data_IF_009818975824
#
_entry.id   IF_009818975824
#
_cell.length_a   1.000
_cell.length_b   1.000
_cell.length_c   1.000
_cell.angle_alpha   90.00
_cell.angle_beta   90.00
_cell.angle_gamma   90.00
#
_symmetry.space_group_name_H-M   'P 1'
#
loop_
_entity.id
_entity.type
_entity.pdbx_description
1 polymer ?
#
# COMPACT_ATOMS: atom_id res chain seq x y z
N UNK A 1 0.76 14.57 -1.40
CA UNK A 1 1.49 14.14 -2.45
C UNK A 1 0.95 14.16 -3.89
N UNK A 2 1.64 14.68 -4.11
CA UNK A 2 0.68 15.00 -6.22
C UNK A 2 0.72 13.69 -6.50
N UNK A 3 0.22 12.80 -7.31
CA UNK A 3 0.13 11.28 -7.91
C UNK A 3 -0.38 11.51 -9.08
N UNK A 4 -0.05 10.89 -10.23
CA UNK A 4 -1.23 11.08 -11.41
C UNK A 4 -0.95 9.21 -11.39
N UNK A 5 -1.53 8.44 -12.26
CA UNK A 5 -1.60 7.29 -12.83
C UNK A 5 -1.66 7.37 -15.04
N UNK A 6 -1.29 7.25 -14.93
CA UNK A 6 -0.87 7.60 -16.85
C UNK A 6 -1.32 8.92 -17.03
N UNK A 7 -0.88 9.84 -16.41
CA UNK A 7 -1.03 11.41 -16.67
C UNK A 7 -2.16 12.13 -16.53
N UNK A 8 -3.07 11.00 -15.55
CA UNK A 8 -4.31 11.67 -15.01
C UNK A 8 -4.38 11.91 -13.74
N UNK A 9 -4.17 12.82 -13.09
CA UNK A 9 -4.19 13.47 -11.59
C UNK A 9 -5.16 12.53 -10.85
N UNK A 10 -4.66 11.55 -9.55
CA UNK A 10 -5.27 10.44 -9.05
C UNK A 10 -5.21 11.41 -7.68
N UNK A 11 -6.80 10.94 -7.33
CA UNK A 11 -7.24 11.70 -5.91
C UNK A 11 -6.86 10.85 -4.62
N UNK A 12 -5.97 10.98 -3.76
CA UNK A 12 -5.42 9.56 -2.92
C UNK A 12 -6.34 9.81 -1.54
N UNK A 13 -7.28 10.65 -1.26
CA UNK A 13 -8.36 10.77 -0.43
C UNK A 13 -9.57 9.66 -0.93
N UNK A 14 -9.76 9.11 -2.01
CA UNK A 14 -10.81 8.24 -2.45
C UNK A 14 -10.03 6.79 -2.61
N UNK A 15 -8.53 6.68 -2.18
CA UNK A 15 -8.02 5.39 -2.52
C UNK A 15 -8.07 4.45 -0.89
N UNK A 16 -8.47 3.28 -1.10
CA UNK A 16 -8.13 2.25 0.47
C UNK A 16 -6.49 2.12 0.14
N UNK A 17 -6.22 1.96 2.00
CA UNK A 17 -4.84 1.67 1.89
C UNK A 17 -4.96 0.08 1.71
N UNK A 18 -3.84 -0.36 1.04
CA UNK A 18 -3.66 -1.70 0.79
C UNK A 18 -2.58 -1.72 1.90
N UNK A 19 -3.00 -3.15 2.77
CA UNK A 19 -1.84 -3.12 4.05
C UNK A 19 -1.12 -1.94 4.64
N UNK A 20 -1.82 -1.47 4.98
CA UNK A 20 -1.27 0.37 5.00
C UNK A 20 0.03 0.77 4.33
N UNK A 21 0.45 -0.14 3.13
CA UNK A 21 1.42 0.44 2.81
C UNK A 21 1.55 0.61 0.90
N UNK A 22 0.17 0.83 0.58
CA UNK A 22 0.02 0.71 -1.05
C UNK A 22 -1.08 1.49 -1.25
N UNK A 23 -1.67 2.31 -1.84
CA UNK A 23 -2.89 3.02 -2.32
C UNK A 23 -3.50 2.22 -3.63
N UNK A 24 -4.73 1.69 -3.37
CA UNK A 24 -5.33 1.51 -4.39
C UNK A 24 -5.77 1.90 -5.83
N UNK A 25 -5.32 1.21 -6.93
CA UNK A 25 -5.90 1.97 -7.75
C UNK A 25 -4.24 2.48 -8.47
N UNK A 26 -3.17 3.05 -7.68
CA UNK A 26 -1.73 3.60 -7.83
C UNK A 26 -0.83 2.14 -8.22
N UNK A 27 -0.47 1.83 -9.14
CA UNK A 27 0.68 0.83 -9.76
C UNK A 27 2.23 0.90 -9.12
N UNK A 28 2.73 -0.15 -8.66
CA UNK A 28 4.26 -0.03 -8.56
C UNK A 28 4.68 1.38 -7.16
N UNK A 29 3.28 1.97 -6.73
CA UNK A 29 3.49 2.66 -5.40
C UNK A 29 3.46 2.45 -4.17
N UNK A 30 4.31 2.35 -3.44
CA UNK A 30 4.25 2.04 -1.89
C UNK A 30 5.14 3.07 -0.94
N UNK A 31 4.86 3.09 0.34
CA UNK A 31 5.21 3.42 1.49
C UNK A 31 4.97 3.30 2.84
N UNK A 32 5.50 3.66 3.99
CA UNK A 32 5.31 3.33 5.16
C UNK A 32 5.44 4.53 6.10
N UNK A 33 3.99 3.93 6.99
CA UNK A 33 3.56 4.90 7.82
C UNK A 33 3.68 4.11 8.88
N UNK A 34 4.48 5.47 9.79
CA UNK A 34 4.73 4.72 11.56
C UNK A 34 3.54 3.70 12.16
N UNK A 35 3.58 3.46 13.48
CA UNK A 35 2.69 3.06 14.69
C UNK A 35 2.50 4.12 15.14
N UNK A 36 1.70 3.79 15.56
CA UNK A 36 1.26 5.11 16.94
C UNK A 36 1.82 4.98 18.08
N UNK A 37 1.51 3.59 18.70
CA UNK A 37 1.58 3.14 19.66
C UNK A 37 2.89 2.09 19.29
N UNK A 38 3.96 2.29 18.76
CA UNK A 38 5.26 1.52 17.88
C UNK A 38 6.24 2.42 17.83
N UNK A 39 7.41 2.43 17.76
CA UNK A 39 8.18 2.83 16.92
C UNK A 39 7.94 2.89 15.10
N UNK A 40 8.38 4.35 14.80
CA UNK A 40 8.45 3.98 13.36
C UNK A 40 9.20 3.04 12.23
N UNK A 41 10.74 2.48 12.94
CA UNK A 41 11.30 2.07 12.03
C UNK A 41 10.78 0.34 12.20
N UNK A 42 9.86 0.34 12.99
CA UNK A 42 9.54 -1.08 12.82
C UNK A 42 8.47 -1.42 11.85
N UNK A 43 7.32 -0.61 11.61
CA UNK A 43 6.52 -0.25 10.06
C UNK A 43 7.89 -0.14 8.79
N UNK A 44 8.75 0.42 8.76
CA UNK A 44 9.86 0.61 7.77
C UNK A 44 10.34 -0.31 7.16
N UNK A 45 10.80 -1.49 8.53
CA UNK A 45 11.44 -3.02 8.01
C UNK A 45 10.19 -3.82 7.56
N UNK A 46 9.29 -3.56 7.60
CA UNK A 46 7.81 -4.49 7.46
C UNK A 46 7.90 -4.25 6.12
N UNK A 47 7.26 -2.98 5.63
CA UNK A 47 7.62 -2.16 4.25
C UNK A 47 8.33 -2.34 3.66
N UNK A 48 9.71 -2.76 3.41
CA UNK A 48 10.88 -3.13 2.96
C UNK A 48 11.10 -4.33 3.04
N UNK A 49 10.38 -5.25 3.88
CA UNK A 49 10.28 -6.73 4.14
C UNK A 49 9.63 -7.21 2.27
N UNK A 50 7.99 -6.44 2.79
CA UNK A 50 6.97 -6.74 2.03
C UNK A 50 7.28 -6.33 0.61
N UNK A 51 7.97 -5.11 -0.02
CA UNK A 51 8.07 -4.59 -0.93
C UNK A 51 9.13 -5.58 -1.56
N UNK A 52 10.13 -5.92 -1.00
CA UNK A 52 11.37 -6.87 -1.39
C UNK A 52 10.95 -8.37 -1.85
N UNK A 53 10.25 -8.86 -0.99
CA UNK A 53 9.23 -9.85 -1.63
C UNK A 53 8.23 -9.70 -2.94
N UNK A 54 7.50 -8.47 -2.92
CA UNK A 54 6.86 -8.76 -4.02
C UNK A 54 7.71 -8.42 -5.24
N UNK A 55 8.65 -7.77 -5.34
CA UNK A 55 9.53 -7.58 -6.36
C UNK A 55 9.92 -8.45 -6.91
N UNK A 56 10.92 -9.75 -5.87
CA UNK A 56 11.07 -10.88 -6.17
C UNK A 56 9.92 -11.68 -6.69
N UNK A 57 8.62 -11.53 -6.48
CA UNK A 57 7.65 -12.27 -6.90
C UNK A 57 7.55 -11.38 -8.25
N UNK A 58 7.32 -10.37 -8.83
CA UNK A 58 7.40 -9.87 -9.77
C UNK A 58 8.18 -9.98 -10.78
N UNK A 59 9.68 -9.96 -10.30
CA UNK A 59 10.63 -10.89 -11.29
C UNK A 59 10.53 -11.99 -11.79
N UNK A 60 10.51 -12.89 -10.69
CA UNK A 60 10.22 -14.38 -11.02
C UNK A 60 9.19 -14.84 -12.21
N UNK A 61 8.13 -14.01 -12.41
CA UNK A 61 6.57 -14.29 -13.05
C UNK A 61 6.52 -13.10 -14.00
N UNK A 62 7.86 -12.29 -14.55
CA UNK A 62 7.64 -11.59 -15.68
C UNK A 62 6.60 -9.96 -15.74
N UNK A 63 6.15 -9.79 -14.58
CA UNK A 63 5.05 -8.56 -13.89
C UNK A 63 6.10 -7.64 -13.90
N UNK A 64 5.26 -6.61 -14.86
CA UNK A 64 6.03 -5.09 -14.95
C UNK A 64 5.39 -4.20 -14.19
N UNK A 65 4.16 -4.49 -14.04
CA UNK A 65 3.44 -3.72 -13.14
C UNK A 65 2.52 -4.40 -12.00
N UNK A 66 2.30 -3.91 -10.38
CA UNK A 66 1.35 -4.54 -9.50
C UNK A 66 0.67 -3.14 -9.20
N UNK A 67 -1.03 -3.63 -8.75
CA UNK A 67 -2.12 -2.36 -8.95
C UNK A 67 -2.73 -3.18 -7.67
N UNK A 68 -2.88 -3.06 -6.58
CA UNK A 68 -4.31 -3.22 -5.59
C UNK A 68 -5.34 -2.54 -6.02
N UNK A 69 -5.94 -3.57 -6.40
CA UNK A 69 -7.62 -3.10 -6.82
C UNK A 69 -8.42 -2.21 -6.02
N UNK A 70 -9.72 -1.50 -6.44
CA UNK A 70 -10.29 -0.94 -5.38
C UNK A 70 -11.35 -2.22 -4.66
N UNK A 71 -11.33 -1.77 -2.76
CA UNK A 71 -12.23 -2.80 -2.26
C UNK A 71 -13.69 -2.97 -3.14
N UNK A 72 -14.17 -3.94 -2.90
CA UNK A 72 -15.28 -4.43 -2.97
C UNK A 72 -16.48 -3.40 -1.63
N UNK A 73 -17.86 -3.45 -2.32
CA UNK A 73 -18.99 -3.37 -1.58
C UNK A 73 -19.11 -3.84 -0.25
N UNK A 74 -18.47 -4.34 0.23
CA UNK A 74 -18.41 -5.39 1.55
C UNK A 74 -17.76 -4.86 2.50
N UNK A 75 -16.36 -4.09 1.80
CA UNK A 75 -15.78 -3.81 2.71
C UNK A 75 -16.43 -2.15 3.00
N UNK A 76 -16.31 -1.89 4.62
CA UNK A 76 -16.86 -0.67 5.50
C UNK A 76 -15.13 0.43 5.34
N UNK A 77 -15.27 1.25 4.41
CA UNK A 77 -14.20 2.67 4.45
C UNK A 77 -14.56 3.30 5.39
N UNK A 78 -13.19 3.29 6.41
CA UNK A 78 -13.70 4.63 6.99
C UNK A 78 -11.76 5.95 7.04
N UNK A 79 -11.78 6.64 7.99
CA UNK A 79 -10.48 7.25 8.10
C UNK A 79 -9.48 6.47 8.03
N UNK A 80 -8.29 6.65 7.95
CA UNK A 80 -7.17 5.92 7.08
C UNK A 80 -6.64 5.69 9.02
N UNK A 81 -6.80 6.85 9.79
CA UNK A 81 -5.77 6.24 11.10
C UNK A 81 -6.85 6.01 12.31
N UNK A 82 -6.61 4.99 12.39
CA UNK A 82 -7.60 4.32 13.41
C UNK A 82 -6.60 4.38 14.88
N UNK A 83 -6.96 4.96 15.89
CA UNK A 83 -6.33 5.40 17.06
C UNK A 83 -5.50 6.88 17.22
N UNK A 84 -5.84 8.14 16.47
CA UNK A 84 -5.43 9.14 16.64
C UNK A 84 -6.66 10.08 16.60
N UNK A 85 -7.66 9.62 16.59
CA UNK A 85 -9.02 10.74 16.12
C UNK A 85 -9.06 12.20 17.25
N UNK A 86 -8.48 12.07 18.07
CA UNK A 86 -8.72 12.73 19.15
C UNK A 86 -7.24 13.86 18.90
N UNK A 87 -6.54 13.62 17.91
CA UNK A 87 -5.22 14.33 17.80
C UNK A 87 -5.72 15.82 16.51
N UNK A 88 -5.83 16.84 17.27
CA UNK A 88 -6.38 17.84 16.21
C UNK A 88 -5.65 18.32 14.96
N UNK A 89 -4.10 17.92 15.12
CA UNK A 89 -3.27 17.41 13.72
C UNK A 89 -4.04 16.52 12.68
N UNK A 90 -4.06 15.23 13.16
CA UNK A 90 -5.01 14.60 12.48
C UNK A 90 -5.82 14.72 11.99
N UNK A 91 -7.28 15.40 12.99
CA UNK A 91 -8.40 16.06 12.78
C UNK A 91 -8.45 17.13 11.33
N UNK A 92 -7.45 18.16 11.66
CA UNK A 92 -7.43 19.43 9.96
C UNK A 92 -6.98 18.81 8.77
N UNK A 93 -6.41 17.09 9.11
CA UNK A 93 -5.36 16.08 7.56
C UNK A 93 -6.67 15.33 7.21
N UNK A 94 -7.51 14.78 8.22
CA UNK A 94 -8.24 14.12 7.88
C UNK A 94 -8.99 13.63 6.29
N UNK A 95 -9.45 15.00 5.78
CA UNK A 95 -10.09 14.94 4.80
C UNK A 95 -8.47 15.13 3.51
N UNK A 96 -7.55 15.09 3.63
CA UNK A 96 -6.62 14.61 2.98
C UNK A 96 -6.23 13.41 2.81
N UNK A 97 -6.39 12.61 3.73
CA UNK A 97 -5.44 10.58 4.01
C UNK A 97 -6.94 9.90 3.03
N UNK A 98 -6.25 8.32 2.78
CA UNK A 98 -6.76 7.35 2.51
C UNK A 98 -7.44 6.64 3.61
N UNK A 99 -8.57 5.99 2.75
CA UNK A 99 -9.19 5.13 3.11
C UNK A 99 -8.48 3.99 4.13
N UNK A 100 -9.20 3.51 5.15
CA UNK A 100 -8.86 2.49 5.56
C UNK A 100 -10.35 1.80 6.24
N UNK A 101 -10.22 0.39 5.75
CA UNK A 101 -11.38 -0.90 5.74
C UNK A 101 -11.49 -1.44 7.14
N UNK A 102 -12.17 -1.82 7.03
CA UNK A 102 -12.61 -2.77 8.58
C UNK A 102 -12.14 -4.43 8.45
N UNK A 103 -11.74 -4.62 7.45
CA UNK A 103 -11.15 -6.13 7.01
C UNK A 103 -9.67 -5.97 6.29
N UNK A 104 -9.50 -7.09 6.35
CA UNK A 104 -8.04 -7.43 5.37
C UNK A 104 -8.31 -7.49 3.90
N UNK A 105 -7.00 -7.09 2.99
CA UNK A 105 -5.98 -6.44 3.35
C UNK A 105 -6.16 -5.02 3.82
N UNK A 106 -7.38 -4.26 3.77
CA UNK A 106 -7.38 -2.95 3.88
C UNK A 106 -7.46 -2.38 4.94
N UNK A 107 -7.99 -3.14 6.09
CA UNK A 107 -7.63 -2.65 7.75
C UNK A 107 -6.23 -2.48 7.73
N UNK A 108 -5.82 -0.86 8.41
CA UNK A 108 -4.81 -0.61 9.25
C UNK A 108 -4.74 -0.84 10.37
N UNK A 109 -3.93 -2.01 10.83
CA UNK A 109 -3.64 -2.48 12.09
C UNK A 109 -2.19 -2.00 12.98
N UNK A 110 -2.46 -1.27 14.36
CA UNK A 110 -1.07 -0.77 15.04
C UNK A 110 -0.61 -1.95 15.74
N UNK A 111 -0.71 -3.45 15.27
CA UNK A 111 -0.55 -4.12 15.77
C UNK A 111 0.47 -5.29 15.24
N UNK A 112 2.20 -4.46 15.81
CA UNK A 112 3.51 -4.97 14.97
C UNK A 112 3.61 -6.45 15.02
N UNK A 113 3.26 -7.57 15.82
CA UNK A 113 3.78 -8.73 15.72
C UNK A 113 2.55 -9.32 14.29
N UNK A 114 1.75 -9.00 14.71
CA UNK A 114 0.46 -9.48 13.49
C UNK A 114 1.10 -9.06 12.53
N UNK A 115 1.20 -7.97 12.18
CA UNK A 115 1.76 -7.65 11.00
C UNK A 115 3.04 -7.77 10.10
N UNK A 116 4.27 -7.91 10.74
CA UNK A 116 5.13 -9.28 11.00
C UNK A 116 4.89 -10.54 10.56
N UNK A 117 4.02 -11.05 10.94
CA UNK A 117 3.10 -12.60 10.74
C UNK A 117 2.86 -12.18 9.28
N UNK A 118 2.03 -11.24 8.90
CA UNK A 118 0.94 -11.34 7.60
C UNK A 118 2.46 -10.97 6.48
N UNK A 119 3.29 -10.08 6.96
CA UNK A 119 4.29 -9.72 6.44
C UNK A 119 5.08 -10.83 5.42
N UNK A 120 5.65 -12.02 6.79
CA UNK A 120 6.19 -12.88 6.41
C UNK A 120 5.81 -14.17 5.73
N UNK A 121 4.08 -14.26 5.83
CA UNK A 121 3.40 -15.42 5.31
C UNK A 121 2.64 -14.93 3.92
N UNK A 122 2.52 -13.59 3.43
CA UNK A 122 2.13 -12.82 2.34
C UNK A 122 2.46 -13.84 1.62
N UNK A 123 1.32 -13.99 0.80
CA UNK A 123 0.63 -14.30 -0.39
C UNK A 123 0.67 -13.63 -1.49
N UNK A 124 0.67 -13.17 -2.66
CA UNK A 124 0.29 -12.60 -3.74
C UNK A 124 -0.51 -12.62 -4.46
N UNK A 125 -1.36 -13.44 -4.75
CA UNK A 125 -2.14 -14.04 -5.39
C UNK A 125 -4.05 -14.12 -4.46
N UNK A 126 -3.60 -13.37 -3.79
CA UNK A 126 -4.77 -12.95 -2.44
C UNK A 126 -6.22 -12.16 -3.16
N UNK A 127 -5.96 -12.62 -4.29
CA UNK A 127 -7.14 -12.08 -5.43
C UNK A 127 -7.33 -10.52 -5.51
N UNK A 128 -6.73 -9.72 -4.85
CA UNK A 128 -6.80 -7.87 -4.33
C UNK A 128 -5.78 -7.46 -5.47
N UNK A 129 -4.37 -7.92 -5.19
CA UNK A 129 -3.29 -7.30 -5.78
C UNK A 129 -3.40 -8.04 -7.36
N UNK A 130 -3.44 -6.87 -8.66
CA UNK A 130 -3.56 -7.38 -9.97
C UNK A 130 -2.32 -7.07 -10.22
N UNK A 131 -1.82 -8.24 -11.23
CA UNK A 131 -0.51 -7.88 -12.25
C UNK A 131 -0.74 -8.04 -13.62
N UNK A 132 0.28 -7.22 -14.06
CA UNK A 132 0.17 -7.02 -15.44
C UNK A 132 1.55 -7.16 -16.23
N UNK A 133 1.65 -8.07 -17.00
CA UNK A 133 2.93 -7.77 -18.15
C UNK A 133 2.97 -6.00 -18.20
N UNK A 134 3.40 -4.98 -17.40
CA UNK A 134 3.86 -4.23 -17.76
C UNK A 134 4.96 -3.82 -18.97
N UNK A 135 4.97 -2.91 -20.52
CA UNK A 135 5.92 -3.11 -20.91
C UNK A 135 7.16 -2.56 -20.33
N UNK A 136 8.17 -3.18 -19.84
CA UNK A 136 9.63 -2.51 -19.87
C UNK A 136 9.49 -2.02 -20.99
N UNK A 137 10.35 -1.00 -20.80
CA UNK A 137 11.28 -0.42 -21.49
C UNK A 137 12.60 -1.17 -21.66
N UNK A 138 13.14 -1.28 -22.38
CA UNK A 138 14.30 -2.13 -22.15
C UNK A 138 15.17 -1.01 -21.47
N UNK A 139 16.10 -2.31 -20.24
CA UNK A 139 16.99 -1.03 -19.58
C UNK A 139 17.82 -0.04 -20.74
N UNK A 140 17.92 0.86 -20.77
CA UNK A 140 19.26 1.80 -21.27
C UNK A 140 20.45 1.06 -21.27
N UNK A 141 21.06 0.58 -21.69
CA UNK A 141 22.20 -0.48 -21.86
C UNK A 141 23.04 0.55 -21.68
N UNK A 142 23.75 1.18 -20.34
CA UNK A 142 25.05 2.24 -20.09
C UNK A 142 25.97 1.27 -20.90
N UNK A 143 25.96 1.42 -22.13
CA UNK A 143 27.69 1.61 -22.33
C UNK A 143 28.64 2.20 -21.90
N UNK A 144 29.77 1.38 -21.27
CA UNK A 144 30.75 1.37 -20.69
C UNK A 144 32.14 1.78 -21.51
#
# INVERSE_FOLDING_TARGET
>A
IDVSVDGVPYEPTQAALYRGLMLSGVPNLSFSFGYINASWTLRADLSAVYVCRLLNHMERNGFGECRPRQPDDSVQLGPGFNGLEAAGYVMRAQHKMPLSGDQVPWKVEQAYVLDRFRTMWSRFDDGVLGFSSGGRGAPAVMSR
#
